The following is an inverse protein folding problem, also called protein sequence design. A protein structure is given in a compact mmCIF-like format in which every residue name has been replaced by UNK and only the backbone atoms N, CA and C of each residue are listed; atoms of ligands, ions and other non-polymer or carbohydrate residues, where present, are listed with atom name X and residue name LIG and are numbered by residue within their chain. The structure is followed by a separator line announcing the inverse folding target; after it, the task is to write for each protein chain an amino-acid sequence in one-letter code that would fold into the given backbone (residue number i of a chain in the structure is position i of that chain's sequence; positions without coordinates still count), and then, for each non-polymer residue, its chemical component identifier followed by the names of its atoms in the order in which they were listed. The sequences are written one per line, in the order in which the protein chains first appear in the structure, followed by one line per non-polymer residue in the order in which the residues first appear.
data_IF_552486538726
#
_entry.id   IF_552486538726
#
_cell.length_a   1.000
_cell.length_b   1.000
_cell.length_c   1.000
_cell.angle_alpha   90.00
_cell.angle_beta   90.00
_cell.angle_gamma   90.00
#
_symmetry.space_group_name_H-M   'P 1'
#
loop_
_entity.id
_entity.type
_entity.pdbx_description
1 polymer ?
#
# COMPACT_ATOMS: atom_id res chain seq x y z
N UNK A 1 -5.51 39.46 39.53
CA UNK A 1 -5.90 38.15 39.38
C UNK A 1 -6.60 37.96 37.90
N UNK A 2 -7.20 39.12 37.40
CA UNK A 2 -8.31 39.25 36.23
C UNK A 2 -6.92 39.34 34.88
N UNK A 3 -5.71 39.93 34.94
CA UNK A 3 -5.00 40.11 33.78
C UNK A 3 -4.22 39.23 33.41
N UNK A 4 -3.97 38.14 34.33
CA UNK A 4 -3.85 36.88 34.12
C UNK A 4 -4.66 35.95 33.30
N UNK A 5 -6.00 35.94 33.52
CA UNK A 5 -6.53 35.34 32.96
C UNK A 5 -6.84 35.68 31.38
N UNK A 6 -6.97 37.19 31.50
CA UNK A 6 -6.86 37.56 29.77
C UNK A 6 -5.64 37.52 28.76
N UNK A 7 -4.51 37.33 29.58
CA UNK A 7 -3.56 37.01 29.33
C UNK A 7 -3.27 35.78 28.45
N UNK A 8 -3.61 34.89 29.43
CA UNK A 8 -3.74 33.78 29.24
C UNK A 8 -4.93 32.82 27.93
N UNK A 9 -5.95 33.78 28.15
CA UNK A 9 -7.16 33.76 26.84
C UNK A 9 -6.05 34.04 25.27
N UNK A 10 -5.98 35.46 25.44
CA UNK A 10 -4.64 35.80 24.46
C UNK A 10 -4.14 34.74 24.02
N UNK A 11 -2.55 34.32 24.36
CA UNK A 11 -2.32 33.12 24.11
C UNK A 11 -3.18 31.77 23.34
N UNK A 12 -3.95 31.34 24.49
CA UNK A 12 -4.71 30.33 23.63
C UNK A 12 -5.65 30.72 22.32
N UNK A 13 -6.12 32.15 22.04
CA UNK A 13 -6.65 32.78 20.80
C UNK A 13 -5.25 32.32 19.51
N UNK A 14 -4.15 33.13 19.93
CA UNK A 14 -3.17 33.01 19.05
C UNK A 14 -2.55 31.89 19.00
N UNK A 15 -2.84 30.85 19.47
CA UNK A 15 -2.47 29.39 18.72
C UNK A 15 -3.36 29.28 17.55
N UNK A 16 -2.70 29.93 16.36
CA UNK A 16 -2.84 29.61 15.39
C UNK A 16 -2.11 28.18 15.02
N UNK A 17 -3.03 26.71 15.22
CA UNK A 17 -2.72 25.54 14.73
C UNK A 17 -1.65 26.02 13.36
N UNK A 18 -0.56 25.41 13.43
CA UNK A 18 0.05 25.75 12.03
C UNK A 18 -0.78 24.22 11.24
N UNK A 19 -0.68 25.39 9.89
CA UNK A 19 -1.65 24.65 8.80
C UNK A 19 -1.01 23.23 8.64
N UNK A 20 -1.80 22.19 8.55
CA UNK A 20 -1.36 20.84 8.15
C UNK A 20 -0.14 21.00 6.89
N UNK A 21 0.55 20.44 7.75
CA UNK A 21 2.04 20.25 6.23
C UNK A 21 1.56 19.39 5.54
N UNK A 22 2.16 19.57 4.06
CA UNK A 22 1.41 19.25 2.85
C UNK A 22 1.79 17.62 3.00
N UNK A 23 0.58 16.42 2.69
CA UNK A 23 0.91 15.31 2.96
C UNK A 23 2.53 14.93 1.61
N UNK A 24 3.12 14.23 2.03
CA UNK A 24 3.79 14.04 1.34
C UNK A 24 3.76 13.24 0.39
N UNK A 25 4.64 14.05 -1.23
CA UNK A 25 4.57 13.57 -2.74
C UNK A 25 4.44 11.48 -2.37
N UNK A 26 3.46 11.16 -2.89
CA UNK A 26 3.48 9.83 -3.31
C UNK A 26 4.73 9.20 -4.21
N UNK A 27 5.73 8.49 -3.21
CA UNK A 27 6.44 7.76 -3.94
C UNK A 27 6.01 7.23 -5.35
N UNK A 28 6.46 7.60 -6.53
CA UNK A 28 5.97 6.85 -7.98
C UNK A 28 6.78 5.61 -8.45
N UNK A 29 6.02 4.32 -7.76
CA UNK A 29 6.92 3.21 -8.31
C UNK A 29 6.53 2.96 -9.66
N UNK A 30 7.43 2.42 -10.73
CA UNK A 30 7.23 1.62 -11.85
C UNK A 30 6.31 1.08 -11.55
N UNK A 31 5.33 -0.03 -12.11
CA UNK A 31 4.57 -0.99 -12.44
C UNK A 31 4.84 -1.94 -12.34
N UNK A 32 4.58 -3.45 -11.87
CA UNK A 32 5.79 -4.58 -11.96
C UNK A 32 5.70 -5.41 -12.74
N UNK A 33 6.70 -5.68 -13.44
CA UNK A 33 6.96 -6.38 -15.19
C UNK A 33 5.38 -7.58 -14.86
N UNK A 34 4.96 -7.70 -15.86
CA UNK A 34 3.65 -9.16 -15.93
C UNK A 34 5.07 -10.62 -15.84
N UNK A 35 4.65 -11.78 -15.40
CA UNK A 35 5.12 -12.72 -14.65
C UNK A 35 5.00 -13.82 -15.62
N UNK A 36 5.57 -14.24 -16.65
CA UNK A 36 4.92 -15.46 -17.68
C UNK A 36 4.66 -16.99 -16.79
N UNK A 37 5.72 -16.72 -15.58
CA UNK A 37 5.88 -18.37 -15.05
C UNK A 37 7.32 -18.86 -15.06
N UNK A 38 8.04 -18.09 -15.60
CA UNK A 38 9.33 -18.56 -16.16
C UNK A 38 10.49 -18.69 -14.23
N UNK A 39 10.78 -20.12 -14.46
CA UNK A 39 11.41 -20.40 -12.98
C UNK A 39 12.84 -19.71 -12.67
N UNK A 40 13.25 -19.87 -12.01
CA UNK A 40 15.19 -19.13 -11.35
C UNK A 40 14.96 -17.37 -11.09
N UNK A 41 15.80 -16.45 -11.66
CA UNK A 41 16.08 -15.38 -11.35
C UNK A 41 14.87 -14.33 -11.71
N UNK A 42 14.00 -14.59 -13.15
CA UNK A 42 13.20 -14.01 -13.31
C UNK A 42 11.64 -14.00 -12.18
N UNK A 43 11.58 -15.28 -11.53
CA UNK A 43 10.38 -15.14 -10.31
C UNK A 43 11.42 -14.87 -9.37
N UNK A 44 12.48 -14.59 -8.48
CA UNK A 44 12.55 -13.91 -7.74
C UNK A 44 12.71 -12.48 -7.81
N UNK A 45 13.04 -11.56 -9.41
CA UNK A 45 13.04 -10.63 -9.63
C UNK A 45 11.19 -9.70 -9.20
N UNK A 46 10.16 -10.57 -9.81
CA UNK A 46 8.97 -10.46 -10.12
C UNK A 46 8.73 -10.57 -8.28
N UNK A 47 9.10 -11.56 -7.82
CA UNK A 47 8.47 -11.01 -6.08
C UNK A 47 9.21 -10.03 -5.30
N UNK A 48 10.25 -9.62 -5.70
CA UNK A 48 11.23 -8.58 -5.22
C UNK A 48 10.58 -7.04 -5.40
N UNK A 49 9.57 -7.31 -6.32
CA UNK A 49 9.17 -6.37 -7.35
C UNK A 49 7.52 -5.81 -6.71
N UNK A 50 7.08 -6.67 -6.48
CA UNK A 50 5.89 -7.20 -5.90
C UNK A 50 5.80 -6.35 -4.35
N UNK A 51 6.70 -6.85 -3.59
CA UNK A 51 7.45 -6.60 -2.59
C UNK A 51 7.73 -5.20 -2.04
N UNK A 52 8.44 -4.95 -2.93
CA UNK A 52 9.11 -3.32 -2.95
C UNK A 52 7.43 -2.09 -3.06
N UNK A 53 6.85 -2.45 -4.18
CA UNK A 53 5.14 -2.37 -3.50
C UNK A 53 4.96 -2.21 -2.79
N UNK A 54 3.84 -3.45 -1.97
CA UNK A 54 3.78 -3.54 -0.52
C UNK A 54 4.27 -2.70 0.28
N UNK A 55 5.71 -2.59 0.49
CA UNK A 55 6.53 -2.14 1.62
C UNK A 55 6.14 0.16 1.16
N UNK A 56 6.51 0.41 0.07
CA UNK A 56 6.16 1.55 -0.38
C UNK A 56 5.20 2.04 -0.25
N UNK A 57 3.58 1.41 -0.60
CA UNK A 57 2.64 1.41 -0.66
C UNK A 57 1.52 0.74 0.95
N UNK A 58 1.94 0.86 2.06
CA UNK A 58 1.60 0.07 3.04
C UNK A 58 0.08 0.40 3.07
N UNK A 59 -0.39 1.30 3.13
CA UNK A 59 -2.08 1.94 3.08
C UNK A 59 -3.06 1.48 2.07
N UNK A 60 -2.56 0.75 0.61
CA UNK A 60 -2.67 0.19 -0.10
C UNK A 60 -2.80 -1.39 0.02
N UNK A 61 -2.10 -1.82 0.97
CA UNK A 61 -2.35 -3.47 1.30
C UNK A 61 -1.96 -3.43 2.94
N UNK A 62 -3.41 -3.21 3.40
CA UNK A 62 -3.33 -3.25 5.17
C UNK A 62 -3.41 -4.89 5.37
N UNK A 63 -3.86 -5.46 4.94
CA UNK A 63 -3.76 -6.79 5.05
C UNK A 63 -2.74 -7.85 4.28
N UNK A 64 -2.28 -8.93 5.24
CA UNK A 64 -1.38 -9.61 4.17
C UNK A 64 -2.43 -10.66 2.51
N UNK A 65 -3.51 -10.91 3.10
CA UNK A 65 -4.14 -10.92 2.03
C UNK A 65 -4.27 -9.99 1.11
N UNK A 66 -4.29 -9.07 0.86
CA UNK A 66 -4.13 -7.65 0.14
C UNK A 66 -3.11 -7.30 -0.73
N UNK A 67 -1.63 -7.93 0.08
CA UNK A 67 -0.41 -8.17 -0.57
C UNK A 67 -0.28 -9.23 -1.49
N UNK A 68 -0.64 -10.14 -1.12
CA UNK A 68 -1.10 -11.66 -2.28
C UNK A 68 -1.88 -11.58 -2.99
N UNK A 69 -3.48 -11.00 -2.90
CA UNK A 69 -4.21 -10.61 -3.99
C UNK A 69 -3.80 -9.70 -5.09
N UNK A 70 -2.70 -8.91 -4.80
CA UNK A 70 -2.16 -7.67 -6.05
C UNK A 70 -1.21 -8.74 -6.92
N UNK A 71 -0.80 -9.88 -6.73
CA UNK A 71 0.51 -10.60 -7.38
C UNK A 71 0.21 -11.11 -8.23
N UNK A 72 -1.62 -12.13 -8.59
CA UNK A 72 -1.70 -12.32 -9.90
C UNK A 72 -2.16 -11.36 -10.74
N UNK A 73 -2.49 -9.78 -10.38
CA UNK A 73 -2.81 -9.32 -11.04
C UNK A 73 -1.73 -8.89 -12.46
N UNK A 74 -0.30 -9.47 -11.96
CA UNK A 74 0.86 -9.30 -13.16
C UNK A 74 0.84 -10.53 -13.57
N UNK A 75 0.51 -12.09 -13.33
CA UNK A 75 0.47 -13.08 -13.93
C UNK A 75 -0.34 -13.15 -15.06
N UNK A 76 0.39 -13.74 -15.72
CA UNK A 76 0.07 -14.35 -17.70
C UNK A 76 0.38 -15.21 -18.00
N UNK A 77 -0.03 -15.83 -19.31
CA UNK A 77 0.40 -17.34 -19.56
C UNK A 77 0.28 -18.32 -18.54
N UNK A 78 1.60 -18.95 -18.55
CA UNK A 78 1.21 -20.13 -17.74
C UNK A 78 0.86 -19.75 -16.21
N UNK A 79 1.62 -19.11 -15.50
CA UNK A 79 1.37 -18.17 -14.32
C UNK A 79 0.05 -17.89 -14.06
N UNK A 80 -0.71 -17.07 -15.03
CA UNK A 80 -2.32 -16.76 -15.02
C UNK A 80 -3.19 -18.19 -14.82
N UNK A 81 -2.68 -19.10 -15.74
CA UNK A 81 -3.50 -20.43 -15.37
C UNK A 81 -3.52 -21.35 -14.16
N UNK A 82 -2.11 -20.97 -14.03
CA UNK A 82 -1.86 -21.83 -12.25
C UNK A 82 -2.73 -21.15 -11.04
N UNK A 83 -2.67 -19.52 -11.43
CA UNK A 83 -3.06 -18.80 -10.24
C UNK A 83 -4.99 -18.92 -10.16
N UNK A 84 -4.98 -19.64 -11.62
CA UNK A 84 -6.94 -19.04 -11.50
C UNK A 84 -7.54 -19.75 -10.76
N UNK A 85 -7.49 -20.89 -10.13
CA UNK A 85 -8.19 -22.22 -9.03
C UNK A 85 -8.20 -20.93 -7.62
N UNK A 86 -7.04 -20.80 -7.73
CA UNK A 86 -6.67 -20.13 -6.11
C UNK A 86 -7.06 -18.86 -6.06
N UNK A 87 -6.83 -17.69 -6.93
CA UNK A 87 -8.10 -16.61 -7.35
C UNK A 87 -9.59 -16.81 -6.88
N UNK A 88 -10.13 -17.92 -7.53
CA UNK A 88 -11.48 -18.06 -7.78
C UNK A 88 -11.87 -18.43 -6.08
N UNK A 89 -11.41 -19.25 -5.26
CA UNK A 89 -11.20 -19.26 -3.91
C UNK A 89 -11.56 -18.10 -3.14
N UNK A 90 -10.65 -17.42 -3.46
CA UNK A 90 -10.58 -15.79 -2.89
C UNK A 90 -11.23 -15.10 -3.04
N UNK A 91 -12.08 -15.36 -4.31
CA UNK A 91 -13.58 -14.30 -5.06
C UNK A 91 -14.58 -14.99 -4.00
N UNK A 92 -14.84 -16.27 -4.05
CA UNK A 92 -15.78 -17.21 -3.45
C UNK A 92 -15.71 -17.04 -1.89
N UNK A 93 -14.64 -16.00 -1.43
CA UNK A 93 -14.60 -15.94 0.18
C UNK A 93 -14.42 -17.27 1.08
N UNK A 94 -13.30 -18.70 0.15
CA UNK A 94 -12.93 -19.71 0.76
C UNK A 94 -11.75 -19.82 1.12
N UNK A 95 -11.02 -18.80 0.92
CA UNK A 95 -9.53 -18.33 1.57
C UNK A 95 -9.23 -17.32 2.17
N UNK A 96 -9.98 -16.27 2.80
CA UNK A 96 -10.11 -15.75 3.73
C UNK A 96 -10.64 -15.45 5.05
#
# INVERSE_FOLDING_TARGET
MEERLRQTQACVNTQQHPAPAPAPNPINLAKPQPFNGTRGAPAEVFVAQIALHAITYPECFPTDASKVAFTPSFMRDYAATWCQPYLNRIFKGQLL
#
